data_IF_719125869376
#
_entry.id   IF_719125869376
#
_cell.length_a   1.000
_cell.length_b   1.000
_cell.length_c   1.000
_cell.angle_alpha   90.00
_cell.angle_beta   90.00
_cell.angle_gamma   90.00
#
_symmetry.space_group_name_H-M   'P 1'
#
loop_
_entity.id
_entity.type
_entity.pdbx_description
1 polymer ?
#
# COMPACT_ATOMS: atom_id res chain seq x y z
N UNK A 1 26.49 -6.20 12.83
CA UNK A 1 25.85 -5.48 14.30
C UNK A 1 25.76 -6.64 15.21
N UNK A 2 27.07 -6.69 15.94
CA UNK A 2 27.21 -7.72 17.31
C UNK A 2 27.85 -6.20 18.07
N UNK A 3 27.62 -6.55 18.95
CA UNK A 3 27.43 -5.59 20.01
C UNK A 3 29.16 -6.12 20.70
N UNK A 4 30.33 -5.81 20.26
CA UNK A 4 31.31 -6.55 20.56
C UNK A 4 32.06 -6.34 22.08
N UNK A 5 31.35 -5.26 22.62
CA UNK A 5 31.86 -4.70 23.91
C UNK A 5 31.40 -5.05 25.16
N UNK A 6 31.54 -6.86 25.40
CA UNK A 6 30.97 -6.73 26.43
C UNK A 6 32.15 -7.56 27.60
N UNK A 7 32.03 -7.27 28.83
CA UNK A 7 32.95 -8.01 29.75
C UNK A 7 32.63 -9.23 29.96
N UNK A 8 31.58 -10.14 29.21
CA UNK A 8 31.17 -11.08 30.12
C UNK A 8 31.59 -12.14 28.36
N UNK A 9 32.37 -12.59 27.96
CA UNK A 9 32.61 -13.15 26.60
C UNK A 9 32.14 -15.14 26.87
N UNK A 10 31.51 -15.30 26.48
CA UNK A 10 30.76 -16.68 26.28
C UNK A 10 31.23 -17.36 24.76
N UNK A 11 31.88 -17.05 23.87
CA UNK A 11 32.33 -17.57 22.82
C UNK A 11 32.77 -16.76 21.67
N UNK A 12 34.14 -17.13 21.53
CA UNK A 12 34.94 -16.26 20.28
C UNK A 12 35.41 -17.14 19.36
N UNK A 13 34.55 -16.97 18.16
CA UNK A 13 34.66 -17.82 16.59
C UNK A 13 35.13 -17.00 15.92
N UNK A 14 36.31 -16.42 15.35
CA UNK A 14 37.02 -14.83 14.68
C UNK A 14 36.51 -13.66 14.68
N UNK A 15 35.62 -13.32 13.65
CA UNK A 15 34.78 -11.90 13.63
C UNK A 15 33.62 -12.11 14.44
N UNK A 16 33.30 -13.52 14.87
CA UNK A 16 31.79 -13.33 15.64
C UNK A 16 32.40 -13.56 17.11
N UNK A 17 32.02 -12.51 17.95
CA UNK A 17 32.20 -12.09 19.42
C UNK A 17 30.78 -12.35 20.27
N UNK A 18 30.47 -13.51 20.63
CA UNK A 18 29.48 -13.22 21.56
C UNK A 18 29.60 -13.14 22.97
N UNK A 19 29.03 -12.05 23.38
CA UNK A 19 29.03 -11.83 24.77
C UNK A 19 27.38 -12.13 25.64
N UNK A 20 27.36 -11.97 26.86
CA UNK A 20 26.17 -12.21 27.56
C UNK A 20 25.51 -10.73 27.08
N UNK A 21 26.18 -9.56 27.62
CA UNK A 21 25.42 -8.35 26.69
C UNK A 21 24.48 -8.58 25.04
N UNK A 22 25.34 -8.92 24.71
CA UNK A 22 24.96 -8.98 23.30
C UNK A 22 23.67 -9.81 22.90
N UNK A 23 23.22 -10.86 23.79
CA UNK A 23 22.59 -11.71 23.95
C UNK A 23 21.15 -11.35 24.35
N UNK A 24 21.56 -10.53 25.47
CA UNK A 24 20.47 -9.46 26.26
C UNK A 24 19.87 -8.62 25.09
N UNK A 25 20.75 -7.41 24.85
CA UNK A 25 20.26 -6.43 23.81
C UNK A 25 19.59 -7.05 22.57
N UNK A 26 20.41 -8.27 21.99
CA UNK A 26 19.97 -8.84 20.77
C UNK A 26 18.16 -9.20 21.34
N UNK A 27 18.04 -9.75 22.65
CA UNK A 27 16.63 -10.55 22.65
C UNK A 27 15.74 -8.81 23.21
N UNK A 28 15.94 -7.95 23.47
CA UNK A 28 15.50 -6.73 23.67
C UNK A 28 15.28 -5.87 21.97
N UNK A 29 15.86 -6.42 20.95
CA UNK A 29 15.66 -5.48 19.93
C UNK A 29 14.73 -6.52 18.69
N UNK A 30 14.81 -8.12 19.18
CA UNK A 30 14.03 -9.29 18.68
C UNK A 30 12.69 -8.85 19.13
N UNK A 31 12.38 -8.87 20.24
CA UNK A 31 11.01 -8.09 21.28
C UNK A 31 9.86 -7.22 20.80
N UNK A 32 11.27 -5.98 21.07
CA UNK A 32 10.58 -4.49 20.36
C UNK A 32 9.94 -4.69 18.72
N UNK A 33 11.27 -5.22 17.98
CA UNK A 33 10.73 -5.65 16.61
C UNK A 33 9.53 -5.94 16.28
N UNK A 34 9.57 -7.29 17.00
CA UNK A 34 8.36 -8.74 17.02
C UNK A 34 7.13 -7.51 17.40
N UNK A 35 7.08 -6.87 18.53
CA UNK A 35 6.00 -6.04 19.03
C UNK A 35 5.52 -5.39 18.13
N UNK A 36 6.66 -3.98 17.10
CA UNK A 36 5.84 -2.90 16.75
C UNK A 36 5.23 -3.56 15.12
N UNK A 37 5.87 -5.19 14.75
CA UNK A 37 5.29 -5.84 13.69
C UNK A 37 4.22 -6.11 14.15
N UNK A 38 3.72 -6.80 15.23
CA UNK A 38 2.72 -7.23 15.55
C UNK A 38 1.61 -6.48 15.65
N UNK A 39 1.99 -4.97 16.12
CA UNK A 39 0.98 -4.03 15.87
C UNK A 39 0.23 -3.14 14.10
N UNK A 40 1.65 -3.40 13.67
CA UNK A 40 1.40 -3.27 11.68
C UNK A 40 0.53 -3.85 11.52
N UNK A 41 0.67 -5.29 11.69
CA UNK A 41 -0.41 -6.26 11.16
C UNK A 41 -1.73 -6.25 11.68
N UNK A 42 -2.16 -5.83 12.76
CA UNK A 42 -3.19 -5.56 13.45
C UNK A 42 -3.87 -4.56 13.30
N UNK A 43 -2.90 -3.83 12.80
CA UNK A 43 -3.97 -2.23 12.21
C UNK A 43 -4.15 -2.65 10.55
N UNK A 44 -3.33 -3.33 10.11
CA UNK A 44 -3.75 -3.74 8.43
C UNK A 44 -4.71 -4.55 7.86
N UNK A 45 -5.09 -5.47 9.22
CA UNK A 45 -5.89 -6.83 9.02
C UNK A 45 -7.21 -6.02 9.89
N UNK A 46 -6.99 -5.04 10.55
CA UNK A 46 -8.22 -4.88 11.31
C UNK A 46 -9.51 -3.53 10.70
N UNK A 47 -8.08 -3.04 10.26
CA UNK A 47 -8.79 -1.13 9.22
C UNK A 47 -9.26 -1.46 8.15
N UNK A 48 -10.83 -1.10 8.11
CA UNK A 48 -10.96 -0.76 6.45
C UNK A 48 -10.56 0.90 5.90
N UNK A 49 -9.73 1.07 5.08
CA UNK A 49 -9.32 1.81 4.33
C UNK A 49 -10.21 3.10 4.20
N UNK A 50 -11.91 2.78 3.67
CA UNK A 50 -12.55 3.36 3.13
C UNK A 50 -13.19 4.57 4.56
N UNK A 51 -13.10 3.57 6.09
CA UNK A 51 -13.28 3.88 7.16
C UNK A 51 -12.37 4.90 7.82
N UNK A 52 -11.27 5.05 7.66
CA UNK A 52 -10.20 5.88 8.03
C UNK A 52 -10.41 7.25 7.50
N UNK A 53 -10.91 7.14 5.87
CA UNK A 53 -11.08 8.56 5.03
C UNK A 53 -12.68 8.87 6.04
N UNK A 54 -13.28 8.16 6.01
CA UNK A 54 -14.40 8.63 6.82
C UNK A 54 -13.96 9.66 8.06
N UNK A 55 -13.75 9.12 9.03
CA UNK A 55 -12.72 9.32 9.98
C UNK A 55 -12.17 10.61 10.23
N UNK A 56 -11.64 11.14 9.09
CA UNK A 56 -10.52 11.92 8.67
C UNK A 56 -11.37 13.19 8.01
N UNK A 57 -12.27 12.85 7.26
CA UNK A 57 -13.36 13.90 6.94
C UNK A 57 -14.09 14.60 8.01
N UNK A 58 -15.04 13.65 9.27
CA UNK A 58 -15.53 13.96 10.52
C UNK A 58 -14.83 14.70 11.06
N UNK A 59 -14.07 13.98 12.09
CA UNK A 59 -12.72 14.54 13.02
C UNK A 59 -12.19 15.41 12.56
N UNK A 60 -11.25 15.24 11.84
CA UNK A 60 -10.25 16.19 11.11
C UNK A 60 -10.51 17.60 10.34
N UNK A 61 -11.49 16.99 9.91
CA UNK A 61 -12.43 18.16 8.89
C UNK A 61 -11.80 18.37 7.56
N UNK A 62 -11.06 17.02 6.77
CA UNK A 62 -10.49 17.31 5.60
C UNK A 62 -11.45 17.45 4.48
N UNK A 63 -11.61 18.44 3.56
CA UNK A 63 -11.96 18.76 2.59
C UNK A 63 -12.12 17.62 2.07
N UNK A 64 -13.90 17.41 1.98
CA UNK A 64 -14.38 15.74 1.08
C UNK A 64 -14.09 15.78 -0.18
N UNK A 65 -13.15 16.72 -0.87
CA UNK A 65 -12.53 16.61 -2.36
C UNK A 65 -11.23 15.69 -2.60
N UNK A 66 -10.43 15.77 -1.64
CA UNK A 66 -9.78 15.24 -1.19
C UNK A 66 -9.44 13.55 -0.86
N UNK A 67 -10.45 13.48 0.39
CA UNK A 67 -10.80 12.42 0.69
C UNK A 67 -11.29 11.46 0.18
N UNK A 68 -12.38 11.84 -1.16
CA UNK A 68 -13.19 11.17 -2.65
C UNK A 68 -11.76 10.69 -3.66
N UNK A 69 -11.19 11.46 -3.56
CA UNK A 69 -9.78 11.37 -4.69
C UNK A 69 -8.91 10.36 -4.41
N UNK A 70 -8.73 10.32 -2.99
CA UNK A 70 -7.79 9.06 -2.09
C UNK A 70 -8.16 7.40 -2.01
N UNK A 71 -9.98 7.81 -1.94
CA UNK A 71 -10.89 6.89 -2.00
C UNK A 71 -11.10 6.00 -3.39
N UNK A 72 -11.11 6.91 -4.12
CA UNK A 72 -11.29 6.53 -5.47
C UNK A 72 -9.78 5.93 -5.98
N UNK A 73 -9.16 6.59 -5.66
CA UNK A 73 -7.67 5.97 -6.64
C UNK A 73 -7.30 4.38 -5.63
N UNK A 74 -7.49 4.42 -4.35
CA UNK A 74 -7.58 3.02 -3.85
C UNK A 74 -8.12 1.72 -4.21
N UNK A 75 -9.45 2.52 -4.23
CA UNK A 75 -10.24 1.04 -5.15
C UNK A 75 -9.99 0.97 -6.61
N UNK A 76 -9.36 2.20 -7.06
CA UNK A 76 -8.94 1.42 -8.76
C UNK A 76 -7.77 0.85 -8.61
N UNK A 77 -6.51 0.74 -7.72
CA UNK A 77 -5.49 -0.38 -7.81
C UNK A 77 -5.85 -1.40 -8.10
N UNK A 78 -6.85 -2.59 -7.26
CA UNK A 78 -7.12 -3.85 -7.67
C UNK A 78 -7.50 -3.80 -9.38
N UNK A 79 -8.21 -2.57 -9.45
CA UNK A 79 -9.08 -2.74 -11.21
C UNK A 79 -7.68 -2.85 -11.77
N UNK A 80 -6.29 -1.61 -11.65
CA UNK A 80 -5.19 -1.41 -12.65
C UNK A 80 -4.42 -2.80 -12.46
N UNK A 81 -4.43 -3.64 -11.43
CA UNK A 81 -3.56 -5.00 -11.41
C UNK A 81 -4.12 -5.81 -12.08
N UNK A 82 -5.48 -5.86 -11.75
CA UNK A 82 -6.26 -7.20 -12.93
C UNK A 82 -6.25 -6.47 -14.51
N UNK A 83 -6.24 -5.37 -14.81
CA UNK A 83 -6.03 -4.88 -16.48
C UNK A 83 -4.21 -5.26 -16.58
N UNK A 84 -3.71 -5.00 -15.50
CA UNK A 84 -2.09 -5.16 -16.16
C UNK A 84 -1.80 -7.24 -16.42
N UNK A 85 -2.50 -7.66 -15.35
CA UNK A 85 -2.45 -9.34 -15.46
C UNK A 85 -3.02 -9.36 -16.91
N UNK A 86 -4.48 -9.33 -17.33
CA UNK A 86 -4.82 -9.00 -18.20
C UNK A 86 -3.99 -8.83 -19.54
N UNK A 87 -3.71 -7.86 -19.81
CA UNK A 87 -2.87 -6.85 -20.73
C UNK A 87 -1.33 -7.89 -21.15
N UNK A 88 -0.66 -8.19 -20.12
CA UNK A 88 0.57 -9.23 -19.79
C UNK A 88 -0.10 -10.58 -20.55
N UNK A 89 -0.89 -11.03 -20.07
CA UNK A 89 -1.64 -12.52 -20.90
C UNK A 89 -1.67 -12.16 -22.74
N UNK A 90 -2.41 -11.16 -22.52
CA UNK A 90 -2.67 -10.82 -23.87
C UNK A 90 -1.46 -10.99 -24.57
N UNK A 91 -0.54 -9.82 -24.52
CA UNK A 91 0.81 -9.17 -24.73
C UNK A 91 1.59 -11.21 -25.27
N UNK A 92 1.51 -11.64 -23.88
CA UNK A 92 2.45 -13.10 -24.03
C UNK A 92 2.09 -13.96 -24.67
N UNK A 93 0.48 -14.28 -25.58
CA UNK A 93 0.26 -14.75 -26.44
C UNK A 93 0.14 -14.24 -27.83
N UNK A 94 0.23 -12.40 -28.11
CA UNK A 94 0.97 -11.91 -29.18
C UNK A 94 2.24 -11.88 -29.46
N UNK A 95 3.09 -12.52 -28.29
CA UNK A 95 4.49 -12.25 -29.13
C UNK A 95 5.22 -13.79 -28.56
N UNK A 96 4.34 -14.81 -28.09
CA UNK A 96 5.02 -16.00 -28.24
C UNK A 96 5.38 -16.54 -29.83
N UNK A 97 4.97 -15.63 -30.67
CA UNK A 97 5.53 -16.19 -32.26
C UNK A 97 6.19 -14.98 -32.77
N UNK A 98 7.14 -13.93 -31.74
CA UNK A 98 8.28 -13.31 -31.92
C UNK A 98 9.06 -13.62 -31.33
N UNK A 99 10.42 -13.45 -32.02
CA UNK A 99 12.06 -13.79 -31.33
C UNK A 99 12.01 -13.11 -30.24
N UNK A 100 12.75 -13.73 -29.40
CA UNK A 100 12.78 -13.62 -28.18
C UNK A 100 13.68 -11.75 -28.02
N UNK A 101 14.65 -12.39 -29.22
CA UNK A 101 15.61 -10.64 -29.18
C UNK A 101 14.81 -9.65 -29.55
N UNK A 102 13.63 -9.56 -30.44
CA UNK A 102 13.00 -8.43 -30.72
C UNK A 102 12.13 -7.69 -29.02
N UNK A 103 11.79 -8.12 -28.74
CA UNK A 103 10.79 -8.30 -27.66
C UNK A 103 11.50 -8.16 -26.02
N UNK A 104 12.75 -7.49 -26.52
CA UNK A 104 13.50 -7.02 -24.73
C UNK A 104 13.36 -5.65 -23.99
N UNK A 105 14.06 -5.55 -22.93
CA UNK A 105 14.02 -3.86 -23.12
C UNK A 105 13.02 -3.11 -22.91
N UNK A 106 13.29 -1.64 -23.33
CA UNK A 106 12.71 -0.83 -23.60
C UNK A 106 11.23 -0.99 -23.73
N UNK A 107 11.40 -1.85 -25.16
CA UNK A 107 10.21 -2.18 -26.48
C UNK A 107 8.85 -3.19 -25.78
N UNK A 108 9.58 -3.35 -24.93
CA UNK A 108 8.83 -4.43 -24.36
C UNK A 108 7.74 -3.47 -22.49
N UNK A 109 8.90 -2.95 -22.01
CA UNK A 109 8.32 -1.44 -21.49
C UNK A 109 7.30 -1.05 -21.74
N UNK A 110 7.66 -0.43 -23.18
CA UNK A 110 6.38 0.78 -23.74
C UNK A 110 5.15 -0.32 -24.33
N UNK A 111 5.16 -1.61 -24.59
CA UNK A 111 4.01 -2.46 -25.43
C UNK A 111 2.90 -2.13 -23.93
N UNK A 112 3.92 -2.14 -22.83
CA UNK A 112 2.70 -2.56 -21.79
C UNK A 112 2.11 -1.33 -20.84
N UNK A 113 3.09 -0.59 -20.84
CA UNK A 113 2.57 1.34 -20.06
C UNK A 113 1.84 2.17 -21.25
N UNK A 114 2.15 1.65 -22.61
CA UNK A 114 1.52 3.09 -23.18
C UNK A 114 0.04 2.62 -23.46
N UNK A 115 -0.68 1.36 -23.48
CA UNK A 115 -1.60 1.04 -23.42
C UNK A 115 -2.56 0.66 -22.10
N UNK A 116 -1.77 0.40 -21.06
CA UNK A 116 -1.92 0.74 -19.54
C UNK A 116 -2.54 1.98 -19.04
N UNK A 117 -1.66 2.73 -19.59
CA UNK A 117 -1.98 3.95 -18.96
C UNK A 117 -3.36 4.73 -19.61
N UNK A 118 -3.48 4.79 -21.54
CA UNK A 118 -4.43 5.43 -21.96
C UNK A 118 -5.70 4.44 -21.03
N UNK A 119 -6.08 3.15 -21.21
CA UNK A 119 -7.07 2.45 -20.55
C UNK A 119 -7.11 3.14 -19.18
N UNK A 120 -6.12 3.31 -18.36
CA UNK A 120 -6.39 4.15 -16.98
C UNK A 120 -6.96 5.54 -17.06
N UNK A 121 -6.42 6.12 -18.01
CA UNK A 121 -6.98 7.99 -18.48
C UNK A 121 -8.02 7.93 -18.50
N UNK A 122 -8.59 6.93 -19.49
CA UNK A 122 -10.30 6.71 -20.25
C UNK A 122 -11.24 6.08 -18.90
N UNK A 123 -10.65 5.51 -18.14
CA UNK A 123 -11.53 5.10 -16.97
C UNK A 123 -11.41 6.00 -15.98
N UNK A 124 -10.36 6.75 -15.91
CA UNK A 124 -10.64 8.39 -14.68
C UNK A 124 -11.32 8.93 -15.58
N UNK A 125 -11.31 9.83 -16.92
CA UNK A 125 -12.24 10.52 -17.38
C UNK A 125 -13.78 10.08 -17.61
N UNK A 126 -13.82 8.64 -17.68
CA UNK A 126 -15.54 8.08 -17.57
C UNK A 126 -15.99 8.06 -16.22
N UNK A 127 -15.16 8.05 -14.94
CA UNK A 127 -15.20 8.07 -13.43
C UNK A 127 -15.42 9.49 -13.42
N UNK A 128 -15.29 10.36 -14.01
CA UNK A 128 -15.47 11.94 -13.94
C UNK A 128 -16.60 12.17 -14.07
N UNK A 129 -16.45 12.08 -15.61
CA UNK A 129 -18.17 12.25 -15.96
C UNK A 129 -19.02 11.69 -14.99
N UNK A 130 -19.23 10.52 -14.88
CA UNK A 130 -19.88 10.01 -14.00
C UNK A 130 -20.10 10.36 -12.55
N UNK A 131 -19.03 10.80 -12.41
CA UNK A 131 -19.47 11.68 -10.45
C UNK A 131 -19.98 13.08 -10.91
N UNK A 132 -20.07 14.05 -12.27
CA UNK A 132 -20.17 14.93 -12.50
C UNK A 132 -21.90 14.84 -12.95
N UNK A 133 -21.93 13.64 -13.70
CA UNK A 133 -23.20 13.51 -14.13
C UNK A 133 -24.27 13.19 -12.60
N UNK A 134 -23.77 12.89 -11.71
CA UNK A 134 -24.77 12.43 -9.90
C UNK A 134 -24.42 14.06 -9.33
N UNK A 135 -24.03 15.00 -9.80
CA UNK A 135 -24.09 16.24 -8.82
C UNK A 135 -22.97 16.18 -7.94
N UNK A 136 -21.68 15.50 -8.45
CA UNK A 136 -20.57 16.14 -7.19
C UNK A 136 -19.78 17.41 -8.14
N UNK A 137 -20.63 18.26 -7.46
CA UNK A 137 -19.96 19.68 -7.16
C UNK A 137 -19.35 19.50 -6.23
N UNK A 138 -18.24 20.95 -5.68
CA UNK A 138 -17.74 21.26 -4.63
C UNK A 138 -18.77 22.10 -3.84
N UNK A 139 -18.93 21.72 -2.38
CA UNK A 139 -20.62 22.58 -1.81
C UNK A 139 -20.38 21.64 -0.47
N UNK A 140 -20.95 22.47 0.80
CA UNK A 140 -21.26 21.05 2.26
C UNK A 140 -22.20 19.93 1.38
N UNK A 141 -21.70 18.91 2.16
CA UNK A 141 -21.73 17.56 1.72
C UNK A 141 -22.17 16.52 3.10
N UNK A 142 -23.64 15.77 2.65
CA UNK A 142 -23.76 14.74 4.04
C UNK A 142 -22.91 13.55 4.08
N UNK A 143 -22.54 12.65 4.86
CA UNK A 143 -21.89 11.79 4.78
C UNK A 143 -22.91 10.04 4.89
N UNK A 144 -23.15 9.42 3.88
CA UNK A 144 -23.81 8.17 4.32
C UNK A 144 -23.20 7.42 5.65
N UNK A 145 -21.74 7.03 5.99
CA UNK A 145 -21.15 6.38 6.74
C UNK A 145 -20.71 7.25 7.64
N UNK A 146 -21.17 6.97 8.80
CA UNK A 146 -20.96 7.88 10.32
C UNK A 146 -19.94 7.11 11.26
N UNK A 147 -18.85 7.39 11.21
CA UNK A 147 -17.67 7.07 12.25
C UNK A 147 -18.01 7.33 13.37
N UNK A 148 -19.03 7.40 14.45
CA UNK A 148 -19.00 7.90 15.79
C UNK A 148 -18.09 7.62 16.65
N UNK A 149 -17.85 7.90 17.89
CA UNK A 149 -16.95 7.38 18.59
C UNK A 149 -17.61 6.63 19.87
N UNK A 150 -17.01 5.54 20.00
CA UNK A 150 -17.79 4.51 20.88
C UNK A 150 -16.78 4.27 22.21
N UNK A 151 -17.14 3.90 23.21
CA UNK A 151 -16.86 3.59 24.44
C UNK A 151 -15.58 2.90 24.28
N UNK A 152 -15.17 2.07 23.27
CA UNK A 152 -13.98 1.11 22.87
C UNK A 152 -12.91 2.18 22.49
N UNK A 153 -13.13 3.65 22.26
CA UNK A 153 -12.45 4.87 21.62
C UNK A 153 -11.99 5.43 22.82
N UNK A 154 -12.47 5.23 24.20
CA UNK A 154 -11.79 6.08 25.26
C UNK A 154 -10.81 5.41 26.57
N UNK A 155 -10.85 3.98 26.48
CA UNK A 155 -10.21 2.76 27.25
C UNK A 155 -9.08 2.59 26.25
#
# INVERSE_FOLDING_TARGET
>A
ILYGDGEHMLVKFGILQISTESIVRGLHLSMRTITVSMFGILIALTSQIVMIFYSLMQHLKVKPKFAYAFMAAIRMVPLIISSLIQLRRSLKMRYQMIDASNYKGIKRLNHLVIPLLSQNIRRAHQLSVAMESKGFKDGPRTYYYHAPFSYKDII
#
